data_IF_405355750967
#
_entry.id   IF_405355750967
#
_cell.length_a   1.000
_cell.length_b   1.000
_cell.length_c   1.000
_cell.angle_alpha   90.00
_cell.angle_beta   90.00
_cell.angle_gamma   90.00
#
_symmetry.space_group_name_H-M   'P 1'
#
loop_
_entity.id
_entity.type
_entity.pdbx_description
1 polymer ?
#
# COMPACT_ATOMS: atom_id res chain seq x y z
N UNK A 1 -9.59 -1.44 16.31
CA UNK A 1 -8.54 -1.25 16.76
C UNK A 1 -8.89 -2.14 18.23
N UNK A 2 -8.16 -3.60 18.49
CA UNK A 2 -8.60 -4.35 19.42
C UNK A 2 -8.08 -3.74 21.09
N UNK A 3 -7.09 -3.66 21.19
CA UNK A 3 -6.33 -3.01 22.51
C UNK A 3 -7.18 -1.63 23.05
N UNK A 4 -7.75 -0.77 22.43
CA UNK A 4 -8.18 0.25 22.93
C UNK A 4 -9.52 0.05 22.97
N UNK A 5 -10.35 -0.82 21.91
CA UNK A 5 -11.42 -1.41 22.29
C UNK A 5 -11.88 -2.24 23.52
N UNK A 6 -11.01 -3.32 23.96
CA UNK A 6 -11.00 -4.16 25.16
C UNK A 6 -10.79 -3.22 26.49
N UNK A 7 -9.67 -1.92 26.14
CA UNK A 7 -9.84 -1.37 27.43
C UNK A 7 -11.00 -0.36 27.71
N UNK A 8 -11.95 -0.48 26.77
CA UNK A 8 -13.09 0.27 27.06
C UNK A 8 -14.21 -0.83 27.62
N UNK A 9 -13.99 -1.52 27.52
CA UNK A 9 -14.86 -3.08 27.84
C UNK A 9 -14.65 -3.42 29.29
N UNK A 10 -13.67 -3.10 29.15
CA UNK A 10 -12.78 -3.76 30.39
C UNK A 10 -12.02 -2.43 31.60
N UNK A 11 -12.47 -1.53 31.83
CA UNK A 11 -11.73 -0.08 32.64
C UNK A 11 -10.84 -0.45 33.46
N UNK A 12 -11.23 -1.63 34.45
CA UNK A 12 -10.20 -1.92 35.29
C UNK A 12 -9.13 -2.97 35.12
N UNK A 13 -8.53 -3.02 33.63
CA UNK A 13 -7.53 -3.49 33.30
C UNK A 13 -6.62 -2.86 33.47
N UNK A 14 -5.71 -2.86 34.07
CA UNK A 14 -4.66 -1.80 33.44
C UNK A 14 -3.54 -2.38 32.33
N UNK A 15 -3.20 -1.47 31.28
CA UNK A 15 -2.43 -1.54 30.32
C UNK A 15 -0.81 -1.65 31.01
N UNK A 16 0.03 -2.47 30.24
CA UNK A 16 1.71 -1.95 30.39
C UNK A 16 1.85 -1.58 29.70
N UNK A 17 1.84 -1.88 28.08
CA UNK A 17 2.16 -0.85 27.11
C UNK A 17 1.22 -0.64 25.54
N UNK A 18 1.12 0.51 25.45
CA UNK A 18 0.44 0.29 23.66
C UNK A 18 1.63 0.71 22.65
N UNK A 19 2.38 0.59 22.09
CA UNK A 19 3.20 0.99 20.77
C UNK A 19 2.44 1.01 19.69
N UNK A 20 2.49 2.17 19.03
CA UNK A 20 1.82 2.50 17.91
C UNK A 20 0.50 2.26 17.66
N UNK A 21 0.06 3.93 18.76
CA UNK A 21 -1.31 4.14 18.75
C UNK A 21 -1.70 4.39 17.57
N UNK A 22 -2.51 3.45 16.56
CA UNK A 22 -3.30 4.22 15.08
C UNK A 22 -4.83 4.37 16.11
N UNK A 23 -4.82 5.92 15.74
CA UNK A 23 -6.31 6.83 16.13
C UNK A 23 -7.27 6.07 15.79
N UNK A 24 -8.68 6.37 16.49
CA UNK A 24 -9.52 6.36 15.95
C UNK A 24 -10.58 6.78 15.03
N UNK A 25 -10.84 5.97 13.27
CA UNK A 25 -11.41 7.10 12.34
C UNK A 25 -12.62 7.61 12.94
N UNK A 26 -12.18 9.15 12.92
CA UNK A 26 -13.06 9.86 13.31
C UNK A 26 -14.16 10.24 12.07
N UNK A 27 -15.32 10.12 12.06
CA UNK A 27 -16.43 10.16 11.31
C UNK A 27 -16.63 11.18 10.37
N UNK A 28 -15.89 12.22 11.44
CA UNK A 28 -15.38 13.93 10.74
C UNK A 28 -14.21 14.42 10.63
N UNK A 29 -12.95 13.30 10.49
CA UNK A 29 -11.50 13.60 10.37
C UNK A 29 -11.58 12.52 9.11
N UNK A 30 -11.27 13.60 7.72
CA UNK A 30 -10.57 13.26 6.71
C UNK A 30 -9.59 11.93 6.72
N UNK A 31 -9.95 10.65 6.30
CA UNK A 31 -9.04 9.37 5.79
C UNK A 31 -7.95 9.53 6.60
N UNK A 32 -7.69 8.76 7.41
CA UNK A 32 -6.64 8.60 8.43
C UNK A 32 -5.26 8.11 7.40
N UNK A 33 -5.46 7.38 6.15
CA UNK A 33 -4.68 6.66 5.23
C UNK A 33 -3.87 7.98 4.97
N UNK A 34 -3.89 9.16 4.28
CA UNK A 34 -3.84 10.33 4.00
C UNK A 34 -2.57 10.83 4.61
N UNK A 35 -2.84 10.62 6.23
CA UNK A 35 -1.38 10.85 7.45
C UNK A 35 -0.29 10.02 7.11
N UNK A 36 -0.18 8.48 6.72
CA UNK A 36 0.31 7.48 6.50
C UNK A 36 1.25 8.04 4.69
N UNK A 37 0.50 8.39 4.33
CA UNK A 37 1.42 8.85 3.06
C UNK A 37 1.95 9.94 3.04
N UNK A 38 1.25 11.00 4.15
CA UNK A 38 2.77 12.30 4.12
C UNK A 38 4.42 11.60 4.79
N UNK A 39 4.21 11.37 5.55
CA UNK A 39 4.93 9.92 6.20
C UNK A 39 5.91 9.62 5.58
N UNK A 40 5.08 8.18 4.85
CA UNK A 40 5.99 7.52 3.94
C UNK A 40 6.72 8.18 2.57
N UNK A 41 6.20 9.31 2.04
CA UNK A 41 6.99 10.35 1.25
C UNK A 41 8.38 10.81 1.66
N UNK A 42 8.27 11.63 2.90
CA UNK A 42 9.07 12.19 3.75
C UNK A 42 10.11 10.99 4.17
N UNK A 43 9.69 9.58 4.14
CA UNK A 43 10.79 8.18 4.51
C UNK A 43 11.57 8.59 2.73
N UNK A 44 10.54 8.40 2.04
CA UNK A 44 10.92 8.12 0.72
C UNK A 44 12.06 9.05 0.20
N UNK A 45 11.89 10.28 0.91
CA UNK A 45 12.76 11.88 0.20
C UNK A 45 13.81 11.67 0.95
N UNK A 46 13.99 10.89 2.48
CA UNK A 46 15.42 10.27 3.19
C UNK A 46 16.25 9.31 2.24
N UNK A 47 15.51 8.33 2.10
CA UNK A 47 16.10 7.35 1.15
C UNK A 47 17.10 7.69 -0.06
N UNK A 48 16.33 8.80 -0.93
CA UNK A 48 17.03 9.28 -2.05
C UNK A 48 17.80 10.60 -1.67
N UNK A 49 17.79 11.22 -0.69
CA UNK A 49 19.32 11.95 -0.77
C UNK A 49 20.31 11.49 0.49
N UNK A 50 19.89 10.34 0.83
CA UNK A 50 20.74 9.04 1.50
C UNK A 50 21.88 8.78 0.27
N UNK A 51 20.93 7.89 -0.65
CA UNK A 51 21.30 7.29 -1.71
C UNK A 51 22.07 7.89 -2.46
N UNK A 52 22.12 9.15 -2.41
CA UNK A 52 22.56 9.77 -3.68
C UNK A 52 23.92 10.34 -2.98
N UNK A 53 24.35 10.69 -1.43
CA UNK A 53 25.54 10.44 -0.75
C UNK A 53 26.40 9.35 -0.43
N UNK A 54 25.60 7.95 -0.41
CA UNK A 54 26.26 7.22 -0.31
C UNK A 54 26.96 5.74 -1.28
N UNK A 55 27.84 5.84 -1.56
CA UNK A 55 29.10 4.86 -2.71
C UNK A 55 27.86 3.51 -2.82
N UNK A 56 27.67 3.27 -1.72
CA UNK A 56 27.46 1.77 -1.57
C UNK A 56 25.74 1.19 -2.29
N UNK A 57 25.31 2.43 -2.23
CA UNK A 57 23.77 2.50 -2.81
C UNK A 57 23.96 2.32 -4.49
N UNK A 58 22.78 1.35 -4.89
CA UNK A 58 23.00 1.11 -6.26
C UNK A 58 23.05 1.69 -7.49
N UNK A 59 21.89 2.91 -6.93
CA UNK A 59 21.47 4.49 -7.60
C UNK A 59 22.49 5.14 -6.90
N UNK A 60 23.67 5.50 -6.73
CA UNK A 60 23.96 6.31 -6.06
C UNK A 60 24.97 7.07 -7.65
N UNK A 61 24.44 8.88 -6.86
CA UNK A 61 24.71 9.18 -8.76
C UNK A 61 23.73 9.54 -9.10
N UNK A 62 22.29 9.01 -9.36
CA UNK A 62 21.37 9.03 -10.23
C UNK A 62 19.96 9.95 -9.35
N UNK A 63 19.13 10.26 -9.59
CA UNK A 63 17.90 10.35 -8.96
C UNK A 63 16.90 9.19 -8.98
N UNK A 64 17.58 8.69 -7.85
CA UNK A 64 16.74 7.52 -7.09
C UNK A 64 14.97 7.53 -7.30
N UNK A 65 14.75 9.06 -7.26
CA UNK A 65 13.47 9.17 -7.15
C UNK A 65 12.50 9.28 -8.21
N UNK A 66 13.66 9.91 -9.24
CA UNK A 66 13.14 9.44 -10.54
C UNK A 66 12.87 7.84 -11.31
N UNK A 67 14.46 7.50 -11.05
CA UNK A 67 14.47 5.82 -11.36
C UNK A 67 13.29 5.05 -10.58
N UNK A 68 12.72 5.32 -9.81
CA UNK A 68 11.64 4.63 -9.04
C UNK A 68 10.37 5.19 -10.13
N UNK A 69 9.93 6.26 -10.05
CA UNK A 69 9.05 6.44 -10.89
C UNK A 69 8.93 6.38 -12.35
N UNK A 70 10.15 6.27 -12.56
CA UNK A 70 9.81 6.06 -14.30
C UNK A 70 9.29 3.83 -14.57
N UNK A 71 10.49 3.05 -13.61
CA UNK A 71 10.03 2.35 -12.76
C UNK A 71 8.61 1.72 -12.46
N UNK A 72 8.03 2.37 -12.12
CA UNK A 72 6.74 1.66 -11.74
C UNK A 72 5.78 2.33 -12.77
N UNK A 73 5.75 3.31 -13.25
CA UNK A 73 5.38 4.12 -14.62
C UNK A 73 4.98 2.56 -15.91
N UNK A 74 6.77 2.06 -15.78
CA UNK A 74 6.79 1.61 -17.07
C UNK A 74 5.99 0.28 -16.32
N UNK A 75 5.77 -0.07 -15.17
CA UNK A 75 5.39 -1.21 -15.04
C UNK A 75 3.78 -1.50 -14.71
N UNK A 76 3.22 -0.49 -14.03
CA UNK A 76 1.83 -0.17 -14.97
C UNK A 76 1.62 -0.59 -16.55
N UNK A 77 2.40 -0.42 -17.12
CA UNK A 77 2.24 -0.57 -18.66
C UNK A 77 2.12 -1.86 -19.28
N UNK A 78 3.47 -2.32 -18.44
CA UNK A 78 3.94 -3.43 -19.03
C UNK A 78 4.68 -4.25 -17.40
N UNK A 79 3.85 -5.28 -16.84
CA UNK A 79 3.67 -5.47 -15.53
C UNK A 79 5.26 -6.53 -15.47
N UNK A 80 6.27 -6.46 -14.62
CA UNK A 80 7.07 -7.46 -14.95
C UNK A 80 7.26 -8.91 -14.08
N UNK A 81 7.16 -10.07 -15.36
CA UNK A 81 7.47 -11.23 -14.64
C UNK A 81 7.82 -11.81 -13.64
N UNK A 82 7.74 -12.25 -12.49
CA UNK A 82 8.48 -12.98 -11.55
C UNK A 82 7.65 -14.19 -10.81
N UNK A 83 8.77 -14.82 -10.65
CA UNK A 83 8.76 -16.32 -9.93
C UNK A 83 9.31 -16.25 -8.73
N UNK A 84 8.78 -16.25 -7.17
CA UNK A 84 8.83 -16.48 -5.87
C UNK A 84 9.08 -17.66 -5.65
N UNK A 85 10.09 -18.78 -4.88
CA UNK A 85 10.11 -19.75 -4.57
C UNK A 85 8.78 -20.50 -3.40
N UNK A 86 8.52 -19.02 -2.91
CA UNK A 86 7.32 -19.15 -1.94
C UNK A 86 6.18 -18.85 -2.07
N UNK A 87 6.05 -18.06 -3.36
CA UNK A 87 4.55 -17.51 -3.67
C UNK A 87 4.37 -17.91 -5.18
N UNK A 88 5.12 -18.67 -5.69
CA UNK A 88 4.84 -18.94 -7.26
C UNK A 88 5.19 -17.52 -8.14
N UNK A 89 4.61 -17.98 -9.06
CA UNK A 89 4.71 -16.68 -10.47
C UNK A 89 3.58 -15.80 -10.18
N UNK A 90 4.19 -14.77 -10.40
CA UNK A 90 3.61 -13.42 -10.87
C UNK A 90 3.54 -12.63 -11.20
N UNK A 91 2.86 -11.26 -10.93
CA UNK A 91 3.12 -9.86 -12.11
C UNK A 91 3.40 -8.64 -11.33
N UNK A 92 4.33 -8.52 -11.49
CA UNK A 92 5.09 -6.74 -10.30
C UNK A 92 4.23 -5.21 -11.13
N UNK A 93 3.15 -5.10 -11.08
CA UNK A 93 2.58 -3.72 -11.38
C UNK A 93 3.21 -2.35 -10.98
N UNK A 94 3.03 -1.12 -11.37
CA UNK A 94 3.63 -0.41 -10.78
C UNK A 94 2.42 0.15 -9.40
N UNK A 95 1.75 -0.36 -9.79
CA UNK A 95 0.67 -0.38 -8.17
C UNK A 95 1.56 -1.37 -7.08
N UNK A 96 1.77 -2.58 -7.38
CA UNK A 96 2.17 -3.36 -6.55
C UNK A 96 3.75 -2.81 -5.61
N UNK A 97 4.25 -2.47 -6.63
CA UNK A 97 5.81 -1.86 -6.24
C UNK A 97 5.50 -0.71 -5.46
N UNK A 98 4.65 0.38 -5.67
CA UNK A 98 3.89 1.32 -4.47
C UNK A 98 3.61 1.24 -3.48
N UNK A 99 2.58 -0.26 -3.40
CA UNK A 99 2.25 -0.57 -2.41
C UNK A 99 3.12 -1.64 -1.24
N UNK A 100 4.22 -2.35 -1.96
CA UNK A 100 4.91 -3.34 -1.52
C UNK A 100 5.92 -3.58 -1.32
N UNK A 101 6.13 -2.61 -2.58
CA UNK A 101 8.00 -2.28 -2.46
C UNK A 101 9.20 -1.74 -1.89
N UNK A 102 8.64 -0.61 -0.98
CA UNK A 102 9.02 -0.17 -0.25
C UNK A 102 8.35 0.13 1.01
N UNK A 103 9.49 -0.49 1.68
CA UNK A 103 9.81 -0.90 3.38
C UNK A 103 10.34 0.74 4.00
N UNK A 104 9.62 1.28 4.91
CA UNK A 104 9.98 2.63 5.49
C UNK A 104 11.20 2.50 6.30
N UNK A 105 11.24 1.32 6.87
CA UNK A 105 12.34 0.96 7.81
C UNK A 105 14.17 0.77 7.26
N UNK A 106 14.81 1.59 7.14
CA UNK A 106 16.36 1.58 6.90
C UNK A 106 17.05 0.30 7.33
N UNK A 107 16.71 -0.37 8.30
CA UNK A 107 17.36 -1.49 9.39
C UNK A 107 18.68 -1.39 9.88
N UNK A 108 19.12 -2.04 10.42
CA UNK A 108 20.91 -1.97 10.93
C UNK A 108 21.66 -1.55 9.77
N UNK A 109 22.32 -0.67 9.68
CA UNK A 109 23.37 0.14 8.71
C UNK A 109 22.65 0.06 7.81
N UNK A 110 21.31 0.54 7.32
CA UNK A 110 20.48 1.02 6.20
C UNK A 110 20.51 -0.88 5.03
N UNK A 111 20.74 -1.51 6.06
CA UNK A 111 20.67 -2.70 4.84
C UNK A 111 19.69 -2.80 4.24
N UNK A 112 18.50 -2.01 4.60
CA UNK A 112 17.21 -2.56 3.81
C UNK A 112 17.07 -1.37 2.82
N UNK A 113 17.54 -0.16 2.91
CA UNK A 113 17.44 0.79 1.94
C UNK A 113 18.82 0.42 0.69
N UNK A 114 19.84 -0.11 0.85
CA UNK A 114 20.82 -0.63 0.03
C UNK A 114 20.18 -2.00 -0.70
N UNK A 115 18.90 -3.36 0.14
CA UNK A 115 18.56 -4.05 -0.70
C UNK A 115 17.30 -3.03 -1.41
N UNK A 116 16.90 -2.49 -1.03
CA UNK A 116 15.91 -1.70 -2.09
C UNK A 116 16.31 -0.98 -2.85
N UNK A 117 18.08 -0.34 -2.88
CA UNK A 117 17.98 0.39 -4.13
C UNK A 117 18.36 -0.40 -5.39
N UNK A 118 19.13 -1.84 -4.99
CA UNK A 118 19.55 -2.87 -5.95
C UNK A 118 18.10 -3.78 -6.08
N UNK A 119 17.09 -3.69 -5.35
CA UNK A 119 16.17 -4.27 -6.12
C UNK A 119 15.56 -3.83 -7.46
N UNK A 120 15.36 -2.15 -7.13
CA UNK A 120 15.01 -1.13 -8.22
C UNK A 120 16.03 -0.89 -9.27
N UNK A 121 17.33 -0.89 -9.14
CA UNK A 121 18.05 -1.43 -10.34
C UNK A 121 17.71 -2.53 -11.07
N UNK A 122 17.93 -4.03 -10.29
CA UNK A 122 17.51 -5.13 -10.82
C UNK A 122 15.86 -5.21 -12.04
N UNK A 123 14.79 -4.37 -11.08
CA UNK A 123 13.74 -4.08 -12.12
C UNK A 123 13.57 -3.02 -12.92
N UNK A 124 14.05 -2.43 -12.78
CA UNK A 124 14.65 -1.51 -14.37
C UNK A 124 14.88 -1.88 -15.55
N UNK A 125 15.58 -2.87 -15.12
CA UNK A 125 16.30 -4.04 -16.01
C UNK A 125 15.27 -5.24 -16.45
N UNK A 126 14.14 -4.73 -15.85
CA UNK A 126 13.46 -6.39 -16.10
C UNK A 126 13.07 -7.58 -15.30
N UNK A 127 14.31 -7.31 -14.15
CA UNK A 127 14.49 -8.12 -13.22
C UNK A 127 14.00 -8.14 -11.97
N UNK A 128 12.72 -8.18 -11.78
CA UNK A 128 11.71 -8.14 -10.67
C UNK A 128 12.06 -9.19 -9.33
N UNK A 129 13.19 -9.58 -9.28
CA UNK A 129 13.10 -10.49 -7.55
C UNK A 129 13.32 -10.18 -6.75
N UNK A 130 14.38 -9.18 -6.55
CA UNK A 130 13.76 -8.53 -5.63
C UNK A 130 13.06 -7.59 -4.93
N UNK A 131 11.66 -8.07 -5.44
CA UNK A 131 10.73 -7.30 -4.98
C UNK A 131 9.84 -8.45 -4.37
N UNK A 132 9.70 -9.82 -5.35
CA UNK A 132 9.09 -11.25 -5.72
C UNK A 132 8.32 -11.44 -4.13
N UNK A 133 9.34 -11.83 -3.13
CA UNK A 133 8.45 -12.34 -2.24
C UNK A 133 7.64 -11.37 -1.42
N UNK A 134 8.47 -9.89 -0.71
CA UNK A 134 7.85 -9.65 -0.44
C UNK A 134 6.60 -8.84 -0.89
N UNK A 135 6.48 -8.24 -2.25
CA UNK A 135 5.31 -7.96 -3.09
C UNK A 135 3.98 -9.02 -3.20
N UNK A 136 4.45 -9.99 -3.45
CA UNK A 136 3.10 -11.31 -3.41
C UNK A 136 2.93 -11.78 -2.33
N UNK A 137 3.70 -12.02 -1.31
CA UNK A 137 3.53 -12.41 0.19
C UNK A 137 2.60 -10.78 0.64
N UNK A 138 3.05 -9.82 0.39
CA UNK A 138 2.04 -8.92 1.14
C UNK A 138 1.10 -9.11 0.50
N UNK A 139 0.76 -9.20 -0.92
CA UNK A 139 -0.46 -8.95 -1.41
C UNK A 139 -1.64 -10.07 -1.17
N UNK A 140 -0.97 -11.44 -0.94
CA UNK A 140 -1.73 -12.33 -0.48
C UNK A 140 -2.45 -12.56 0.99
N UNK A 141 -1.78 -11.30 1.44
CA UNK A 141 -2.04 -11.10 3.22
C UNK A 141 -2.99 -10.14 2.89
N UNK A 142 -2.97 -9.23 2.01
CA UNK A 142 -3.83 -7.79 1.95
C UNK A 142 -5.34 -8.43 1.36
N UNK A 143 -5.05 -9.29 0.27
CA UNK A 143 -6.42 -9.97 -0.62
C UNK A 143 -7.09 -11.43 0.10
N UNK A 144 -5.81 -11.45 1.79
CA UNK A 144 -6.93 -12.29 2.28
C UNK A 144 -8.47 -11.91 2.63
N UNK A 145 -9.29 -13.17 2.61
CA UNK A 145 -11.22 -12.78 3.53
C UNK A 145 -10.74 -12.74 4.84
N UNK A 146 -9.76 -12.69 5.01
CA UNK A 146 -10.37 -12.61 6.96
C UNK A 146 -9.35 -11.18 6.93
N UNK A 147 -8.71 -10.68 6.35
CA UNK A 147 -8.18 -9.44 6.42
C UNK A 147 -9.06 -8.19 6.12
N UNK A 148 -9.90 -8.89 4.96
CA UNK A 148 -10.66 -8.07 4.13
C UNK A 148 -12.16 -7.52 5.45
N UNK A 149 -12.67 -8.91 5.52
CA UNK A 149 -13.77 -9.03 6.69
C UNK A 149 -13.25 -8.33 7.94
N UNK A 150 -12.22 -8.04 8.63
CA UNK A 150 -12.20 -7.28 9.40
C UNK A 150 -11.62 -5.79 9.40
N UNK A 151 -11.44 -5.41 8.44
CA UNK A 151 -10.73 -4.21 7.63
C UNK A 151 -12.28 -3.85 7.61
N UNK A 152 -13.48 -4.02 6.71
CA UNK A 152 -14.88 -3.33 6.45
C UNK A 152 -15.55 -3.54 8.28
N UNK A 153 -15.55 -4.25 9.43
CA UNK A 153 -15.96 -4.26 10.36
C UNK A 153 -15.43 -3.67 11.36
N UNK A 154 -14.26 -2.55 11.10
CA UNK A 154 -13.67 -1.55 11.39
C UNK A 154 -13.75 -0.62 10.97
N UNK A 155 -15.36 -0.22 10.91
CA UNK A 155 -16.04 1.19 9.96
C UNK A 155 -14.99 2.02 8.45
N UNK A 156 -14.28 0.95 8.37
CA UNK A 156 -12.89 1.60 6.84
C UNK A 156 -13.60 1.48 6.07
N UNK A 157 -14.15 2.64 5.17
CA UNK A 157 -14.25 2.85 3.98
C UNK A 157 -14.51 4.18 3.34
N UNK A 158 -15.06 4.34 1.85
CA UNK A 158 -15.63 5.36 1.39
C UNK A 158 -16.85 5.54 1.85
N UNK A 159 -17.76 6.57 2.22
CA UNK A 159 -18.97 7.13 1.97
C UNK A 159 -19.26 6.84 -0.17
N UNK A 160 -18.27 7.12 -0.57
CA UNK A 160 -19.14 7.03 -2.20
C UNK A 160 -18.32 6.96 -2.86
N UNK A 161 -18.30 7.34 -4.33
CA UNK A 161 -17.12 7.44 -5.27
C UNK A 161 -16.56 8.54 -5.37
N UNK A 162 -17.41 9.33 -5.33
CA UNK A 162 -16.97 11.00 -5.51
C UNK A 162 -15.78 11.57 -3.94
N UNK A 163 -15.89 10.54 -3.00
CA UNK A 163 -14.80 10.71 -1.43
C UNK A 163 -14.10 10.24 -2.41
N UNK A 164 -13.72 8.71 -2.69
CA UNK A 164 -13.04 7.52 -3.07
C UNK A 164 -11.95 8.50 -4.08
N UNK A 165 -12.56 9.63 -5.23
CA UNK A 165 -11.86 9.75 -6.35
C UNK A 165 -11.10 11.27 -5.78
N UNK A 166 -11.51 11.64 -4.54
CA UNK A 166 -11.12 12.91 -3.94
C UNK A 166 -9.56 12.61 -3.31
N UNK A 167 -9.97 11.82 -2.03
CA UNK A 167 -9.17 10.98 -1.47
C UNK A 167 -7.95 10.43 -1.93
N UNK A 168 -7.81 9.89 -3.02
CA UNK A 168 -7.28 9.11 -4.32
C UNK A 168 -6.68 10.00 -4.92
N UNK A 169 -7.04 11.28 -5.20
CA UNK A 169 -6.16 12.36 -6.16
C UNK A 169 -5.58 13.15 -4.93
N UNK A 170 -6.05 13.17 -3.39
CA UNK A 170 -5.33 13.76 -2.83
C UNK A 170 -4.16 12.92 -1.99
N UNK A 171 -4.37 11.35 -2.05
CA UNK A 171 -2.70 10.70 -2.07
C UNK A 171 -2.23 10.81 -2.75
N UNK A 172 -2.02 10.90 -4.09
CA UNK A 172 -1.61 11.16 -5.15
C UNK A 172 -0.61 12.46 -5.01
N UNK A 173 -1.29 13.36 -4.37
CA UNK A 173 -0.43 14.56 -4.24
C UNK A 173 0.32 14.64 -3.09
N UNK A 174 -0.18 14.39 -2.24
CA UNK A 174 0.80 13.78 -1.00
C UNK A 174 1.97 13.23 -1.27
N UNK A 175 1.90 11.83 -1.57
CA UNK A 175 3.07 10.91 -1.68
C UNK A 175 2.94 10.81 -3.41
N UNK A 176 3.68 11.64 -4.20
CA UNK A 176 3.91 11.45 -5.80
C UNK A 176 4.79 10.18 -5.93
N UNK A 177 5.50 9.34 -5.24
CA UNK A 177 6.19 8.48 -5.58
C UNK A 177 6.02 6.84 -5.06
N UNK A 178 4.64 6.93 -4.13
CA UNK A 178 3.85 6.13 -3.56
C UNK A 178 2.33 5.94 -3.68
N UNK A 179 1.93 7.06 -4.09
CA UNK A 179 0.54 7.89 -4.09
C UNK A 179 -0.56 6.82 -4.72
N UNK A 180 -0.09 5.70 -5.74
CA UNK A 180 -1.34 4.79 -5.83
C UNK A 180 -1.56 4.07 -4.82
N UNK A 181 -1.21 3.96 -4.07
CA UNK A 181 -1.05 3.39 -2.45
C UNK A 181 -3.03 3.04 -1.87
N UNK A 182 -3.82 3.19 -2.50
CA UNK A 182 -5.36 3.52 -1.58
C UNK A 182 -5.96 2.13 -1.63
N UNK A 183 -6.03 2.11 -0.21
CA UNK A 183 -6.41 1.03 0.59
C UNK A 183 -7.98 0.85 0.24
N UNK A 184 -8.10 -0.86 0.32
CA UNK A 184 -9.93 -1.48 0.06
C UNK A 184 -10.79 -0.45 -0.32
N UNK A 185 -11.29 0.01 -1.26
CA UNK A 185 -12.44 0.86 -1.39
C UNK A 185 -13.83 0.10 -1.50
N UNK A 186 -14.74 0.29 -0.37
CA UNK A 186 -15.93 -0.09 -0.51
C UNK A 186 -17.06 0.53 -1.88
N UNK A 187 -16.68 -0.01 -3.12
CA UNK A 187 -17.32 -0.03 -4.17
C UNK A 187 -19.09 0.27 -4.12
N UNK A 188 -19.56 1.80 -4.74
CA UNK A 188 -21.55 1.93 -4.59
C UNK A 188 -21.30 0.95 -5.64
N UNK A 189 -21.94 -0.32 -5.80
CA UNK A 189 -22.65 -0.78 -6.84
C UNK A 189 -23.67 0.50 -7.49
N UNK A 190 -23.13 0.51 -9.12
CA UNK A 190 -24.41 1.11 -10.04
C UNK A 190 -25.16 -0.46 -10.07
N UNK A 191 -26.33 -0.40 -9.36
CA UNK A 191 -27.44 -1.16 -10.22
C UNK A 191 -27.78 -0.76 -11.21
N UNK A 192 -27.72 -1.41 -12.33
CA UNK A 192 -28.60 -1.20 -13.14
C UNK A 192 -29.88 -1.48 -12.52
N UNK A 193 -31.32 -1.18 -13.21
CA UNK A 193 -32.68 -0.60 -12.95
C UNK A 193 -32.41 -2.34 -12.58
N UNK A 194 -33.51 -2.55 -11.71
CA UNK A 194 -33.72 -3.72 -10.71
C UNK A 194 -33.85 -3.94 -9.84
N UNK A 195 -35.46 -3.82 -9.26
CA UNK A 195 -35.87 -4.26 -7.65
C UNK A 195 -35.64 -5.80 -7.28
N UNK A 196 -34.59 -5.99 -6.39
CA UNK A 196 -34.55 -6.98 -5.71
C UNK A 196 -34.03 -6.50 -4.91
N UNK A 197 -34.75 -6.28 -3.38
CA UNK A 197 -34.37 -6.80 -2.00
C UNK A 197 -32.68 -7.54 -1.87
N UNK A 198 -32.08 -6.59 -1.60
CA UNK A 198 -30.86 -7.30 -1.19
C UNK A 198 -29.98 -5.99 -0.29
N UNK A 199 -29.41 -7.47 0.54
CA UNK A 199 -28.74 -6.90 2.14
C UNK A 199 -27.94 -5.79 1.67
N UNK A 200 -27.77 -4.50 2.37
CA UNK A 200 -26.96 -3.09 1.85
C UNK A 200 -25.28 -3.39 1.97
N UNK A 201 -25.02 -4.09 2.38
CA UNK A 201 -23.72 -4.57 3.27
C UNK A 201 -22.98 -5.59 2.58
N UNK A 202 -22.04 -5.37 1.52
CA UNK A 202 -21.28 -6.11 0.71
C UNK A 202 -19.42 -5.13 0.29
N UNK A 203 -18.48 -5.33 1.28
CA UNK A 203 -17.17 -5.30 0.45
C UNK A 203 -16.88 -6.50 0.01
N UNK A 204 -16.50 -5.49 -1.62
CA UNK A 204 -15.75 -6.31 -2.11
C UNK A 204 -14.30 -6.30 -2.43
N UNK A 205 -13.62 -6.96 -2.52
CA UNK A 205 -12.21 -6.65 -2.91
C UNK A 205 -11.93 -6.47 -4.28
N UNK A 206 -11.30 -4.92 -4.28
CA UNK A 206 -11.14 -4.87 -5.94
C UNK A 206 -10.17 -5.65 -6.94
N UNK A 207 -10.74 -6.46 -7.46
CA UNK A 207 -9.71 -7.37 -8.48
C UNK A 207 -10.50 -6.97 -9.96
N UNK A 208 -9.42 -6.25 -10.70
CA UNK A 208 -9.32 -5.15 -11.98
C UNK A 208 -9.37 -5.93 -12.96
N UNK A 209 -9.49 -7.34 -13.06
CA UNK A 209 -8.54 -8.19 -14.16
C UNK A 209 -9.75 -8.91 -15.00
N UNK A 210 -11.13 -8.80 -14.86
CA UNK A 210 -12.09 -9.77 -15.14
C UNK A 210 -13.04 -8.79 -16.09
N UNK A 211 -13.07 -8.29 -17.38
CA UNK A 211 -14.17 -8.04 -18.24
C UNK A 211 -14.32 -6.59 -19.23
N UNK A 212 -13.33 -7.01 -20.06
CA UNK A 212 -13.23 -6.38 -21.44
C UNK A 212 -13.78 -7.62 -22.09
N UNK A 213 -14.74 -7.69 -22.54
CA UNK A 213 -15.19 -8.27 -24.06
C UNK A 213 -16.71 -8.17 -24.30
#
# INVERSE_FOLDING_TARGET
>A
MPAEAYLRLFPETRPRHVSGRRGRPDRRRTNQSLLGYRDLQRIFGRFTAWCAQTAACALHGEDAGKVWRDLTARADRSPIPVTSERFGRGKLTGSYLRWFGFAPDPGPGDSRWLAFAEAVDKARHGDGSGFADAALGNARVWTSPSYSAMTCADDRGYHGYEEYVRVRREARRISPDLGGATTLARSPHRRGGGRRRGHPYTCHPYTWETRRS
#
